data_IF_244279533692
#
_entry.id   IF_244279533692
#
_cell.length_a   1.000
_cell.length_b   1.000
_cell.length_c   1.000
_cell.angle_alpha   90.00
_cell.angle_beta   90.00
_cell.angle_gamma   90.00
#
_symmetry.space_group_name_H-M   'P 1'
#
loop_
_entity.id
_entity.type
_entity.pdbx_description
1 polymer ?
#
# COMPACT_ATOMS: atom_id res chain seq x y z
N UNK A 1 -18.31 1.37 6.24
CA UNK A 1 -18.55 -0.14 5.88
C UNK A 1 -17.18 -0.83 5.21
N UNK A 2 -16.90 -2.18 5.79
CA UNK A 2 -15.83 -2.71 4.65
C UNK A 2 -15.94 -2.31 3.32
N UNK A 3 -15.05 -2.84 2.40
CA UNK A 3 -14.72 -2.38 1.30
C UNK A 3 -14.29 -3.95 0.70
N UNK A 4 -14.40 -4.42 -0.32
CA UNK A 4 -13.22 -5.56 -0.95
C UNK A 4 -12.99 -4.94 -2.33
N UNK A 5 -11.80 -4.64 -3.10
CA UNK A 5 -11.10 -4.94 -3.93
C UNK A 5 -11.79 -5.57 -5.19
N UNK A 6 -11.83 -5.07 -5.87
CA UNK A 6 -11.47 -6.52 -7.55
C UNK A 6 -9.99 -7.01 -7.43
N UNK A 7 -10.47 -8.72 -7.74
CA UNK A 7 -8.93 -9.00 -8.48
C UNK A 7 -7.87 -8.74 -8.97
N UNK A 8 -6.98 -8.74 -9.53
CA UNK A 8 -5.93 -8.08 -10.12
C UNK A 8 -5.83 -8.44 -11.56
N UNK A 9 -6.38 -7.17 -12.29
CA UNK A 9 -5.92 -7.01 -13.84
C UNK A 9 -4.52 -7.21 -14.40
N UNK A 10 -4.05 -8.70 -14.61
CA UNK A 10 -2.93 -8.72 -15.09
C UNK A 10 -2.69 -7.89 -16.33
N UNK A 11 -1.22 -7.12 -15.94
CA UNK A 11 -0.62 -6.19 -16.81
C UNK A 11 -0.96 -4.63 -17.24
N UNK A 12 -2.14 -4.34 -16.06
CA UNK A 12 -2.54 -3.22 -16.01
C UNK A 12 -1.40 -1.95 -15.32
N UNK A 13 -1.34 -0.91 -15.67
CA UNK A 13 0.12 -0.09 -15.80
C UNK A 13 -0.41 0.90 -14.65
N UNK A 14 0.30 0.94 -13.44
CA UNK A 14 0.50 2.07 -12.51
C UNK A 14 0.61 3.21 -12.98
N UNK A 15 -0.88 4.05 -13.16
CA UNK A 15 -1.07 5.13 -13.07
C UNK A 15 -0.14 5.68 -12.37
N UNK A 16 0.82 7.10 -12.98
CA UNK A 16 1.82 7.70 -12.61
C UNK A 16 1.39 8.78 -11.84
N UNK A 17 2.22 9.16 -10.48
CA UNK A 17 1.95 10.08 -9.69
C UNK A 17 3.39 10.99 -9.21
N UNK A 18 3.12 12.25 -8.59
CA UNK A 18 4.05 12.77 -7.62
C UNK A 18 3.32 13.40 -6.44
N UNK A 19 3.61 12.95 -5.44
CA UNK A 19 2.69 13.51 -3.83
C UNK A 19 4.15 13.97 -3.11
N UNK A 20 3.57 14.73 -1.96
CA UNK A 20 5.22 15.12 -0.83
C UNK A 20 4.92 13.94 -0.21
N UNK A 21 5.72 13.74 0.50
CA UNK A 21 6.13 12.78 1.69
C UNK A 21 6.24 13.21 2.88
N UNK A 22 5.95 12.86 3.81
CA UNK A 22 6.49 13.16 4.90
C UNK A 22 7.98 13.86 5.28
N UNK A 23 8.53 13.74 4.42
CA UNK A 23 10.45 13.78 4.50
C UNK A 23 10.58 14.81 3.72
N UNK A 24 9.21 15.79 3.93
CA UNK A 24 9.67 17.15 2.82
C UNK A 24 10.18 17.29 1.34
N UNK A 25 9.68 16.21 1.11
CA UNK A 25 10.46 16.05 -0.59
C UNK A 25 9.23 15.52 -1.32
N UNK A 26 9.19 15.70 -2.78
CA UNK A 26 8.17 15.20 -3.47
C UNK A 26 9.00 13.94 -4.14
N UNK A 27 7.86 13.07 -4.54
CA UNK A 27 8.37 11.34 -4.52
C UNK A 27 7.35 11.09 -5.90
N UNK A 28 8.02 10.80 -7.12
CA UNK A 28 7.00 10.27 -8.09
C UNK A 28 7.10 8.99 -8.33
N UNK A 29 6.56 7.93 -9.13
CA UNK A 29 6.40 6.40 -9.04
C UNK A 29 7.38 5.83 -9.56
N UNK A 30 8.11 6.88 -10.59
CA UNK A 30 10.04 6.34 -10.66
C UNK A 30 10.88 6.67 -10.03
N UNK A 31 10.32 7.16 -8.87
CA UNK A 31 11.60 8.00 -7.25
C UNK A 31 11.77 6.46 -6.52
N UNK A 32 10.27 5.78 -6.48
CA UNK A 32 9.97 4.80 -5.56
C UNK A 32 10.25 2.81 -5.85
N UNK A 33 10.07 3.11 -7.21
CA UNK A 33 9.89 1.49 -8.19
C UNK A 33 11.24 1.40 -7.94
N UNK A 34 11.37 -0.12 -7.50
CA UNK A 34 12.48 -0.85 -7.56
C UNK A 34 12.98 -1.89 -9.23
N UNK A 35 13.63 -1.99 -9.09
CA UNK A 35 14.35 -2.74 -10.08
C UNK A 35 13.73 -4.41 -10.70
N UNK A 36 13.16 -5.06 -8.88
CA UNK A 36 12.73 -6.16 -9.89
C UNK A 36 11.15 -5.96 -9.46
N UNK A 37 10.35 -4.76 -9.07
CA UNK A 37 9.07 -4.82 -9.03
C UNK A 37 8.61 -3.38 -8.08
N UNK A 38 7.46 -3.00 -7.61
CA UNK A 38 7.25 -1.87 -6.99
C UNK A 38 5.76 -1.92 -6.20
N UNK A 39 5.51 -1.86 -5.40
CA UNK A 39 4.86 -2.52 -4.01
C UNK A 39 4.56 -1.05 -3.76
N UNK A 40 2.68 -0.43 -4.23
CA UNK A 40 2.34 1.03 -3.78
C UNK A 40 1.29 0.08 -2.46
N UNK A 41 1.13 1.04 -1.36
CA UNK A 41 -0.15 0.93 -0.37
C UNK A 41 -0.54 1.69 -0.11
N UNK A 42 -2.55 1.92 -0.66
CA UNK A 42 -2.97 3.01 -0.05
C UNK A 42 -3.42 2.85 1.74
N UNK A 43 -2.89 3.35 2.63
CA UNK A 43 -3.21 3.21 3.93
C UNK A 43 -3.41 4.34 4.92
N UNK A 44 -3.89 4.56 6.09
CA UNK A 44 -4.59 5.54 6.82
C UNK A 44 -3.91 5.14 8.14
N UNK A 45 -4.12 6.42 8.97
CA UNK A 45 -2.85 6.52 10.39
C UNK A 45 -4.36 5.57 11.66
N UNK A 46 -5.53 5.99 10.94
CA UNK A 46 -6.38 5.54 12.20
C UNK A 46 -6.96 4.26 12.41
N UNK A 47 -7.21 3.60 11.22
CA UNK A 47 -7.80 2.20 10.55
C UNK A 47 -7.60 1.19 11.57
N UNK A 48 -8.52 0.70 12.04
CA UNK A 48 -7.92 -0.70 12.96
C UNK A 48 -7.10 -1.53 12.13
N UNK A 49 -7.84 -2.06 11.14
CA UNK A 49 -6.90 -2.86 9.96
C UNK A 49 -5.95 -2.25 9.06
N UNK A 50 -5.58 -1.63 9.14
CA UNK A 50 -4.49 -0.93 9.07
C UNK A 50 -3.08 -1.16 10.16
N UNK A 51 -3.70 -0.57 11.37
CA UNK A 51 -2.78 -0.73 12.91
C UNK A 51 -2.71 -2.01 13.12
N UNK A 52 -3.80 -2.99 12.96
CA UNK A 52 -4.05 -4.50 13.05
C UNK A 52 -2.44 -5.09 12.23
N UNK A 53 -2.43 -4.65 11.02
CA UNK A 53 -0.97 -5.39 10.26
C UNK A 53 -0.09 -4.21 10.42
N UNK A 54 0.22 -3.25 10.48
CA UNK A 54 1.41 -2.41 10.36
C UNK A 54 2.97 -2.84 10.90
N UNK A 55 2.77 -3.98 11.67
CA UNK A 55 4.06 -4.47 12.02
C UNK A 55 4.80 -5.65 10.90
N UNK A 56 3.50 -6.20 10.36
CA UNK A 56 3.78 -6.98 9.66
C UNK A 56 4.16 -6.71 8.31
N UNK A 57 3.30 -5.60 7.91
CA UNK A 57 3.61 -4.44 6.44
C UNK A 57 5.29 -3.97 6.92
N UNK A 58 5.29 -3.50 7.59
CA UNK A 58 6.49 -2.80 7.66
C UNK A 58 7.91 -3.89 7.83
N UNK A 59 7.69 -5.34 8.17
CA UNK A 59 8.50 -6.25 8.39
C UNK A 59 8.68 -6.69 6.87
N UNK A 60 7.14 -6.98 6.05
CA UNK A 60 7.26 -7.37 4.16
C UNK A 60 8.21 -6.38 3.78
N UNK A 61 8.00 -5.02 4.11
CA UNK A 61 8.62 -3.97 2.90
C UNK A 61 9.97 -4.25 2.98
N UNK A 62 10.73 -4.41 4.12
CA UNK A 62 12.08 -4.42 4.66
C UNK A 62 12.78 -5.44 3.76
N UNK A 63 12.01 -6.70 3.94
CA UNK A 63 12.40 -7.95 3.26
C UNK A 63 12.38 -8.15 1.48
N UNK A 64 11.15 -7.21 1.19
CA UNK A 64 10.83 -6.84 -0.42
C UNK A 64 12.02 -6.02 -0.89
N UNK A 65 12.23 -5.07 0.31
CA UNK A 65 13.26 -4.02 -0.61
C UNK A 65 14.83 -5.03 -0.41
N UNK A 66 15.03 -5.26 0.40
CA UNK A 66 15.93 -6.51 0.25
C UNK A 66 16.08 -7.35 -1.37
N UNK A 67 14.76 -7.43 -2.01
CA UNK A 67 14.85 -8.59 -2.88
C UNK A 67 15.17 -7.21 -4.33
N UNK A 68 14.79 -5.89 -4.43
CA UNK A 68 14.93 -4.87 -5.28
C UNK A 68 13.67 -4.57 -5.27
N UNK A 69 12.52 -4.95 -4.55
CA UNK A 69 10.84 -4.39 -4.56
C UNK A 69 11.11 -3.14 -4.25
N UNK A 70 10.64 -1.51 -4.44
CA UNK A 70 10.44 -1.05 -4.20
C UNK A 70 9.12 -0.89 -3.48
N UNK A 71 8.71 0.26 -2.58
CA UNK A 71 7.93 0.60 -1.50
C UNK A 71 7.30 1.87 -1.33
N UNK A 72 6.15 2.15 -1.85
CA UNK A 72 5.69 3.60 -1.03
C UNK A 72 4.19 3.23 -0.37
N UNK A 73 3.97 4.45 0.69
CA UNK A 73 2.57 4.24 1.59
C UNK A 73 1.87 4.95 0.76
N UNK A 74 1.00 5.81 0.67
CA UNK A 74 0.15 6.79 0.44
C UNK A 74 -1.77 7.12 1.35
N UNK A 75 -1.60 7.90 1.35
CA UNK A 75 -2.70 8.20 2.31
C UNK A 75 -3.99 9.39 1.81
N UNK A 76 -4.95 8.99 1.27
CA UNK A 76 -5.64 10.04 -0.04
C UNK A 76 -6.83 10.00 1.05
N UNK A 77 -7.01 9.89 2.62
CA UNK A 77 -8.22 9.90 3.16
C UNK A 77 -8.11 11.74 3.74
N UNK A 78 -9.71 12.07 3.77
CA UNK A 78 -10.23 13.27 4.07
C UNK A 78 -9.32 13.63 5.78
N UNK A 79 -8.76 14.46 5.59
CA UNK A 79 -7.87 15.09 6.96
C UNK A 79 -8.85 16.04 7.66
N UNK A 80 -9.87 16.81 6.85
CA UNK A 80 -10.68 17.63 7.18
C UNK A 80 -11.77 16.91 7.85
N UNK A 81 -12.49 15.67 7.62
CA UNK A 81 -13.45 14.87 8.23
C UNK A 81 -12.65 14.06 9.38
N UNK A 82 -11.27 13.68 8.92
CA UNK A 82 -10.75 12.88 9.67
C UNK A 82 -8.81 13.25 9.91
N UNK A 83 -9.53 14.17 11.20
CA UNK A 83 -7.89 14.46 11.77
C UNK A 83 -6.94 13.76 12.18
N UNK A 84 -6.89 12.86 12.41
CA UNK A 84 -6.12 11.02 12.41
C UNK A 84 -5.28 10.91 11.33
N UNK A 85 -5.64 11.21 10.13
CA UNK A 85 -4.96 11.22 8.61
C UNK A 85 -4.26 12.57 8.55
N UNK A 86 -4.20 13.24 8.92
CA UNK A 86 -3.42 14.73 8.55
C UNK A 86 -1.97 14.21 8.73
N UNK A 87 -1.62 15.31 8.08
CA UNK A 87 -0.29 14.90 7.33
C UNK A 87 1.04 14.62 8.54
N UNK A 88 0.65 15.73 9.30
CA UNK A 88 1.18 15.88 10.53
C UNK A 88 1.13 14.63 11.92
N UNK A 89 0.09 13.84 11.76
CA UNK A 89 0.28 12.32 12.03
C UNK A 89 0.33 11.39 11.26
N UNK A 90 0.72 12.03 9.94
CA UNK A 90 1.37 10.58 9.38
C UNK A 90 2.84 10.67 9.64
N UNK A 91 3.54 11.87 9.68
CA UNK A 91 5.07 12.26 9.65
C UNK A 91 5.22 11.54 11.27
N UNK A 92 4.20 11.60 12.50
CA UNK A 92 4.36 11.37 13.83
C UNK A 92 3.97 9.57 13.81
N UNK A 93 3.11 8.84 13.22
CA UNK A 93 3.21 7.53 13.18
C UNK A 93 4.39 6.80 12.10
N UNK A 94 4.67 7.21 11.08
CA UNK A 94 5.90 6.91 10.36
C UNK A 94 7.27 7.33 11.25
N UNK A 95 7.39 7.99 11.79
CA UNK A 95 8.88 8.58 12.84
C UNK A 95 8.72 6.95 13.97
N UNK A 96 7.14 7.38 14.78
CA UNK A 96 7.23 6.19 15.85
C UNK A 96 7.00 4.99 15.50
N UNK A 97 6.87 4.23 14.42
CA UNK A 97 7.10 2.84 13.83
C UNK A 97 8.15 2.41 12.81
N UNK A 98 8.77 3.73 12.25
CA UNK A 98 10.65 3.61 11.63
C UNK A 98 9.70 3.10 10.07
N UNK A 99 9.08 3.68 9.65
CA UNK A 99 8.71 3.12 8.20
C UNK A 99 9.97 2.94 7.29
N UNK A 100 10.02 1.91 6.42
CA UNK A 100 11.31 1.86 5.92
C UNK A 100 11.09 1.87 4.17
N UNK A 101 9.68 3.23 4.18
CA UNK A 101 9.18 3.59 2.91
C UNK A 101 9.00 5.09 2.61
N UNK A 102 9.09 5.49 1.84
CA UNK A 102 8.30 6.70 1.74
C UNK A 102 6.54 6.67 1.85
N UNK A 103 5.68 7.79 2.84
CA UNK A 103 4.74 7.55 3.17
C UNK A 103 4.19 8.96 2.38
N UNK A 104 3.38 8.75 1.57
CA UNK A 104 3.09 9.90 0.58
C UNK A 104 1.04 10.61 1.15
N UNK A 105 1.60 11.84 0.91
CA UNK A 105 -0.39 12.47 0.86
C UNK A 105 -1.14 13.06 -0.29
N UNK A 106 -1.75 12.16 -1.01
CA UNK A 106 -2.84 12.43 -1.80
C UNK A 106 -3.92 13.45 -1.53
N UNK A 107 -3.31 14.55 -1.39
CA UNK A 107 -4.75 15.18 -0.96
C UNK A 107 -6.12 16.14 -1.86
N UNK A 108 -5.69 15.55 -3.05
CA UNK A 108 -6.75 15.64 -4.00
C UNK A 108 -7.51 14.47 -4.06
N UNK A 109 -7.09 13.28 -3.20
CA UNK A 109 -7.47 12.02 -3.98
C UNK A 109 -7.39 11.19 -5.76
N UNK A 110 -6.89 11.99 -6.08
CA UNK A 110 -6.53 11.72 -7.71
C UNK A 110 -5.96 10.47 -7.86
N UNK A 111 -5.16 10.52 -7.05
CA UNK A 111 -3.66 8.86 -6.81
C UNK A 111 -4.58 8.01 -6.76
N UNK A 112 -5.18 8.07 -5.59
CA UNK A 112 -6.42 6.49 -5.25
C UNK A 112 -7.41 6.58 -6.09
N UNK A 113 -7.95 7.39 -6.89
CA UNK A 113 -9.39 7.22 -7.88
C UNK A 113 -8.55 6.68 -9.27
N UNK A 114 -7.40 7.06 -9.57
CA UNK A 114 -6.42 6.53 -10.66
C UNK A 114 -6.23 5.15 -10.46
N UNK A 115 -5.85 4.85 -9.30
CA UNK A 115 -5.44 3.36 -8.89
C UNK A 115 -6.61 2.22 -8.95
N UNK A 116 -7.92 3.51 -8.30
CA UNK A 116 -9.38 2.26 -8.27
C UNK A 116 -9.11 1.43 -6.93
N UNK A 117 -8.53 2.42 -5.74
CA UNK A 117 -8.42 2.61 -4.70
C UNK A 117 -9.75 2.17 -3.74
N UNK A 118 -9.99 1.55 -3.15
CA UNK A 118 -11.25 1.37 -2.47
C UNK A 118 -11.09 1.19 -1.00
N UNK A 119 -10.11 0.86 -0.08
CA UNK A 119 -10.22 0.51 1.45
C UNK A 119 -8.61 0.18 1.60
N UNK A 120 -8.71 0.73 3.17
CA UNK A 120 -7.46 0.79 3.74
C UNK A 120 -7.03 -0.28 4.78
N UNK A 121 -6.17 -1.40 4.35
CA UNK A 121 -5.11 -1.10 3.70
C UNK A 121 -5.18 -2.20 2.18
N UNK A 122 -4.96 -1.25 1.06
CA UNK A 122 -5.01 -1.81 -0.31
C UNK A 122 -4.16 -1.48 -1.19
N UNK A 123 -3.79 -3.42 -1.59
CA UNK A 123 -2.10 -3.57 -1.99
C UNK A 123 -2.23 -3.57 -3.67
N UNK A 124 -0.88 -2.84 -4.10
CA UNK A 124 -0.70 -2.67 -5.63
C UNK A 124 0.51 -3.09 -6.30
N UNK A 125 0.87 -4.29 -6.08
CA UNK A 125 2.34 -5.02 -6.50
C UNK A 125 2.41 -4.91 -8.08
N UNK A 126 3.58 -4.57 -8.95
CA UNK A 126 3.90 -4.49 -9.61
C UNK A 126 5.05 -4.84 -10.23
N UNK A 127 5.49 -5.33 -11.32
CA UNK A 127 6.28 -6.01 -11.90
C UNK A 127 7.52 -4.86 -12.32
N UNK A 128 8.57 -5.44 -12.83
CA UNK A 128 10.04 -4.00 -13.48
C UNK A 128 9.38 -3.66 -14.29
N UNK A 129 7.99 -4.10 -15.33
CA UNK A 129 7.55 -2.88 -16.40
C UNK A 129 6.35 -2.14 -16.14
N UNK A 130 5.83 -2.39 -14.51
CA UNK A 130 5.17 -1.75 -13.86
C UNK A 130 3.84 -2.25 -14.76
N UNK A 131 3.70 -3.08 -14.72
CA UNK A 131 2.33 -4.09 -14.96
C UNK A 131 1.89 -4.48 -13.60
N UNK A 132 0.65 -4.49 -13.11
CA UNK A 132 0.05 -4.89 -12.12
C UNK A 132 0.34 -6.48 -12.08
N UNK A 133 0.66 -7.25 -11.27
CA UNK A 133 0.79 -8.82 -10.96
C UNK A 133 0.09 -8.74 -9.33
N UNK A 134 -0.09 -8.31 -8.56
CA UNK A 134 -0.69 -8.76 -7.59
C UNK A 134 -1.84 -7.15 -6.98
N UNK A 135 -2.89 -7.76 -6.67
CA UNK A 135 -4.11 -6.90 -5.70
C UNK A 135 -4.45 -7.78 -4.89
N UNK A 136 -4.13 -7.91 -3.72
CA UNK A 136 -4.86 -8.44 -2.73
C UNK A 136 -4.38 -8.27 -1.44
N UNK A 137 -4.79 -9.28 -0.05
CA UNK A 137 -4.57 -9.00 1.23
C UNK A 137 -3.02 -9.24 1.59
N UNK A 138 -2.62 -8.41 2.82
CA UNK A 138 -1.18 -8.79 3.38
C UNK A 138 -0.72 -10.36 3.96
N UNK A 139 -2.30 -10.86 4.74
CA UNK A 139 -2.53 -12.12 5.01
C UNK A 139 -3.80 -12.36 5.32
N UNK A 140 -4.36 -13.80 6.01
CA UNK A 140 -5.61 -13.83 7.18
C UNK A 140 -5.95 -13.07 7.85
N UNK A 141 -5.04 -11.91 8.23
CA UNK A 141 -5.39 -11.28 9.17
C UNK A 141 -7.05 -10.45 8.88
N UNK A 142 -7.65 -9.47 9.67
CA UNK A 142 -8.75 -8.93 9.47
C UNK A 142 -8.49 -7.48 10.69
N UNK A 143 -9.78 -7.43 11.08
CA UNK A 143 -9.43 -5.87 12.35
C UNK A 143 -8.81 -6.18 13.25
N UNK A 144 -8.80 -7.23 13.79
CA UNK A 144 -7.95 -7.92 14.59
C UNK A 144 -6.02 -8.72 14.49
N UNK A 145 -5.00 -8.52 15.25
CA UNK A 145 -4.14 -8.44 14.94
C UNK A 145 -4.20 -10.24 14.77
N UNK A 146 -3.33 -10.93 13.60
CA UNK A 146 -3.47 -12.17 13.14
C UNK A 146 -2.02 -13.12 14.47
N UNK A 147 -2.06 -14.75 14.19
CA UNK A 147 -1.41 -15.34 14.43
C UNK A 147 0.18 -15.00 14.03
N UNK A 148 1.30 -14.63 14.95
CA UNK A 148 2.32 -14.65 14.07
C UNK A 148 3.04 -15.36 13.03
N UNK A 149 2.50 -16.51 12.97
CA UNK A 149 3.34 -17.84 11.98
C UNK A 149 2.01 -17.36 10.51
N UNK A 150 1.05 -16.55 10.43
CA UNK A 150 0.27 -16.32 9.38
C UNK A 150 1.37 -16.44 7.76
N UNK A 151 0.69 -16.78 6.81
CA UNK A 151 0.74 -16.77 5.90
C UNK A 151 1.51 -15.86 5.04
N UNK A 152 2.55 -15.27 4.23
CA UNK A 152 2.52 -13.78 4.04
C UNK A 152 1.98 -13.15 2.95
N UNK A 153 1.09 -13.81 2.66
CA UNK A 153 0.38 -13.64 1.19
C UNK A 153 0.82 -12.79 0.42
N UNK A 154 0.91 -11.58 0.33
CA UNK A 154 1.91 -10.27 -0.12
C UNK A 154 3.12 -10.74 -0.30
N UNK A 155 3.84 -11.17 0.76
CA UNK A 155 5.25 -11.24 0.47
C UNK A 155 5.83 -12.11 -0.35
N UNK A 156 4.89 -13.01 -0.28
CA UNK A 156 5.03 -14.75 -1.63
C UNK A 156 4.88 -14.37 -2.86
N UNK A 157 3.94 -13.30 -3.47
CA UNK A 157 3.41 -13.08 -4.18
C UNK A 157 4.67 -11.85 -4.98
N UNK A 158 5.08 -11.09 -3.81
CA UNK A 158 5.72 -9.96 -4.42
C UNK A 158 7.15 -10.66 -4.58
N UNK A 159 7.76 -11.85 -3.91
CA UNK A 159 8.76 -12.25 -4.25
C UNK A 159 9.08 -13.14 -5.21
N UNK A 160 7.57 -13.77 -5.67
CA UNK A 160 7.50 -14.13 -7.21
C UNK A 160 7.74 -13.25 -8.22
N UNK A 161 7.14 -12.17 -7.97
CA UNK A 161 6.98 -10.97 -8.70
C UNK A 161 8.78 -10.72 -9.02
N UNK A 162 9.07 -10.72 -8.00
CA UNK A 162 10.70 -10.13 -8.03
C UNK A 162 11.73 -11.31 -8.98
N UNK A 163 11.44 -12.15 -8.34
CA UNK A 163 12.31 -13.46 -9.50
C UNK A 163 12.23 -13.55 -10.86
N UNK A 164 10.46 -13.52 -10.73
CA UNK A 164 9.42 -14.19 -12.43
C UNK A 164 9.27 -13.43 -13.19
N UNK A 165 8.53 -11.91 -12.77
CA UNK A 165 8.03 -11.07 -13.12
C UNK A 165 6.66 -11.43 -13.25
N UNK A 166 6.21 -12.54 -12.12
CA UNK A 166 4.62 -12.92 -12.82
C UNK A 166 4.25 -13.07 -11.16
N UNK A 167 2.75 -12.54 -11.20
CA UNK A 167 2.29 -12.83 -9.62
C UNK A 167 1.48 -14.32 -9.92
N UNK A 168 1.14 -14.81 -8.17
CA UNK A 168 -0.02 -15.58 -8.55
C UNK A 168 -1.28 -15.53 -9.01
N UNK A 169 -1.80 -16.55 -9.82
CA UNK A 169 -3.41 -16.11 -10.39
C UNK A 169 -4.31 -16.27 -9.45
N UNK A 170 -3.93 -16.84 -8.33
CA UNK A 170 -4.78 -16.92 -7.36
C UNK A 170 -4.70 -16.04 -6.38
N UNK A 171 -5.34 -14.92 -5.91
CA UNK A 171 -5.32 -13.85 -5.10
C UNK A 171 -6.74 -13.33 -3.84
N UNK A 172 -6.24 -12.94 -3.07
CA UNK A 172 -7.47 -13.20 -2.19
C UNK A 172 -7.39 -11.44 -1.88
N UNK A 173 -8.88 -11.00 -2.13
CA UNK A 173 -8.43 -9.22 -2.02
C UNK A 173 -8.76 -8.76 -0.58
N UNK A 174 -7.86 -7.42 -0.58
CA UNK A 174 -7.65 -6.68 0.87
C UNK A 174 -9.04 -7.01 1.55
N UNK A 175 -9.32 -6.47 2.70
CA UNK A 175 -10.52 -5.99 3.97
C UNK A 175 -9.96 -4.98 4.11
N UNK A 176 -10.65 -3.86 4.15
CA UNK A 176 -10.64 -2.75 4.86
C UNK A 176 -11.45 -1.59 5.07
N UNK A 177 -11.17 -0.44 5.97
CA UNK A 177 -12.41 0.82 6.16
C UNK A 177 -12.36 0.98 4.61
N UNK A 178 -13.26 1.77 4.30
CA UNK A 178 -13.18 2.24 2.99
C UNK A 178 -12.30 3.83 3.04
N UNK A 179 -11.70 4.20 1.58
CA UNK A 179 -11.12 5.53 1.94
C UNK A 179 -11.84 6.58 1.86
N UNK A 180 -11.47 7.33 3.00
CA UNK A 180 -12.42 8.78 3.27
C UNK A 180 -12.74 9.89 2.16
N UNK A 181 -13.26 10.26 1.00
CA UNK A 181 -13.62 10.30 0.48
C UNK A 181 -14.46 12.30 0.91
N UNK A 182 -13.11 12.98 -0.32
CA UNK A 182 -13.49 14.50 0.26
C UNK A 182 -15.59 14.03 -0.44
N UNK A 183 -16.30 15.09 0.17
CA UNK A 183 -17.70 15.60 -0.39
C UNK A 183 -16.95 16.47 -2.09
N UNK A 184 -18.12 15.71 -2.54
CA UNK A 184 -17.49 16.73 -4.08
C UNK A 184 -18.17 18.27 -3.79
#
# INVERSE_FOLDING_TARGET
MASTPQVCEFGWPAPDFTLPGIDGRRHALADVAGPRGTLIVFMCNHCPYVLAVLDRLLRDARDLQALGVGVAGICSNDAVAYPSDSFANMARLAQERDFPFPYLHDESQDVARAYGAVCTPDFFGFDASRGLQYRGRLDASRREEGAPDLRRDLFEAMRAVAETGRGPAEQVPSMGCSIKWRAA
#
